data_IF_422614198674
#
_entry.id   IF_422614198674
#
_cell.length_a   1.000
_cell.length_b   1.000
_cell.length_c   1.000
_cell.angle_alpha   90.00
_cell.angle_beta   90.00
_cell.angle_gamma   90.00
#
_symmetry.space_group_name_H-M   'P 1'
#
loop_
_entity.id
_entity.type
_entity.pdbx_description
1 polymer ?
#
# COMPACT_ATOMS: atom_id res chain seq x y z
N UNK A 1 -2.20 3.79 17.77
CA UNK A 1 -2.54 5.51 17.87
C UNK A 1 -1.23 6.01 18.63
N UNK A 2 -1.60 5.37 19.50
CA UNK A 2 -0.54 6.65 20.72
C UNK A 2 0.10 6.03 20.65
N UNK A 3 0.42 5.01 20.56
CA UNK A 3 1.98 4.36 21.03
C UNK A 3 2.99 4.97 19.67
N UNK A 4 2.68 5.40 18.77
CA UNK A 4 3.12 5.85 17.15
C UNK A 4 3.70 7.26 17.56
N UNK A 5 2.28 7.97 17.82
CA UNK A 5 2.65 9.31 18.21
C UNK A 5 3.56 9.62 19.31
N UNK A 6 3.80 9.10 20.32
CA UNK A 6 4.61 9.14 21.71
C UNK A 6 6.14 8.84 21.05
N UNK A 7 6.56 7.48 19.87
CA UNK A 7 7.50 7.47 19.75
C UNK A 7 8.00 8.40 18.39
N UNK A 8 7.29 8.66 17.73
CA UNK A 8 7.35 9.45 15.78
C UNK A 8 7.06 11.05 15.81
N UNK A 9 5.75 11.35 16.82
CA UNK A 9 5.15 12.49 16.73
C UNK A 9 3.94 12.62 15.58
N UNK A 10 3.25 13.42 14.95
CA UNK A 10 2.66 13.16 14.23
C UNK A 10 3.58 13.66 13.13
N UNK A 11 3.26 12.30 12.04
CA UNK A 11 4.04 12.19 10.58
C UNK A 11 3.65 13.08 9.90
N UNK A 12 2.55 13.90 9.86
CA UNK A 12 1.74 15.14 8.76
C UNK A 12 2.53 16.09 9.03
N UNK A 13 3.14 16.40 10.05
CA UNK A 13 3.47 17.91 10.08
C UNK A 13 5.05 17.84 10.76
N UNK A 14 5.61 16.23 10.73
CA UNK A 14 6.92 16.72 10.92
C UNK A 14 7.52 16.94 12.77
N UNK A 15 6.67 17.18 13.52
CA UNK A 15 6.59 17.47 14.57
C UNK A 15 8.35 17.53 15.19
N UNK A 16 8.74 16.30 15.10
CA UNK A 16 9.85 15.52 16.09
C UNK A 16 11.07 16.11 15.26
N UNK A 17 10.85 16.66 13.77
CA UNK A 17 12.11 16.96 13.13
C UNK A 17 12.72 15.62 12.50
N UNK A 18 12.21 14.65 12.35
CA UNK A 18 12.49 13.91 11.36
C UNK A 18 13.05 13.64 10.20
N UNK A 19 14.48 13.16 9.63
CA UNK A 19 14.21 12.90 8.26
C UNK A 19 13.66 12.97 7.24
N UNK A 20 13.12 13.29 6.49
CA UNK A 20 12.00 13.28 5.23
C UNK A 20 12.75 12.81 3.68
N UNK A 21 11.71 12.20 2.95
CA UNK A 21 11.67 11.70 1.85
C UNK A 21 10.63 12.16 0.77
N UNK A 22 10.81 12.07 -0.39
CA UNK A 22 9.83 12.17 -1.15
C UNK A 22 9.30 10.46 -1.39
N UNK A 23 8.15 9.96 -1.53
CA UNK A 23 7.42 8.28 -1.92
C UNK A 23 8.00 8.23 -2.68
N UNK A 24 8.37 8.77 -4.13
CA UNK A 24 8.75 8.31 -5.53
C UNK A 24 10.21 8.14 -5.26
N UNK A 25 11.12 8.61 -3.87
CA UNK A 25 12.43 8.69 -3.93
C UNK A 25 13.02 7.30 -3.51
N UNK A 26 12.09 6.74 -2.52
CA UNK A 26 12.47 5.85 -1.99
C UNK A 26 11.34 4.18 -2.17
N UNK A 27 10.16 4.70 -3.42
CA UNK A 27 9.57 3.26 -3.57
C UNK A 27 9.54 3.44 -5.13
N UNK A 28 9.51 2.20 -5.90
CA UNK A 28 9.17 2.00 -6.80
C UNK A 28 7.27 2.03 -7.17
N UNK A 29 6.57 2.65 -7.73
CA UNK A 29 5.39 2.86 -7.56
C UNK A 29 4.33 2.63 -8.30
N UNK A 30 3.92 1.85 -8.79
CA UNK A 30 3.06 0.63 -9.87
C UNK A 30 1.66 0.80 -9.44
N UNK A 31 0.69 1.00 -10.67
CA UNK A 31 -0.71 0.51 -10.26
C UNK A 31 -0.95 -0.67 -11.27
N UNK A 32 -1.89 -1.77 -10.72
CA UNK A 32 -2.36 -2.84 -10.93
C UNK A 32 -3.28 -2.44 -12.83
N UNK A 33 -3.90 -3.34 -13.03
CA UNK A 33 -5.03 -3.39 -14.38
C UNK A 33 -5.67 -4.30 -14.55
N UNK A 34 -7.00 -3.56 -14.76
CA UNK A 34 -8.33 -4.37 -15.05
C UNK A 34 -8.04 -5.28 -16.39
N UNK A 35 -7.89 -6.91 -16.70
CA UNK A 35 -7.95 -7.47 -17.51
C UNK A 35 -9.02 -7.27 -18.12
N UNK A 36 -9.44 -7.29 -19.58
CA UNK A 36 -10.68 -7.39 -20.98
C UNK A 36 -11.83 -8.17 -19.80
N UNK A 37 -12.94 -7.47 -18.85
CA UNK A 37 -14.21 -7.64 -18.49
C UNK A 37 -14.86 -8.53 -19.06
N UNK A 38 -15.21 -8.16 -20.67
CA UNK A 38 -15.95 -9.25 -21.47
C UNK A 38 -15.70 -10.13 -22.04
N UNK A 39 -14.28 -10.05 -21.88
CA UNK A 39 -13.21 -11.65 -22.39
C UNK A 39 -13.40 -12.79 -21.38
N UNK A 40 -14.21 -13.93 -21.56
CA UNK A 40 -13.67 -14.96 -20.82
C UNK A 40 -12.57 -15.69 -20.59
N UNK A 41 -11.94 -15.28 -21.47
CA UNK A 41 -9.92 -16.05 -21.38
C UNK A 41 -9.65 -15.65 -20.71
N UNK A 42 -9.54 -14.21 -20.38
CA UNK A 42 -9.43 -13.55 -18.93
C UNK A 42 -9.02 -13.66 -17.63
N UNK A 43 -10.89 -14.74 -17.46
CA UNK A 43 -11.34 -14.82 -15.87
C UNK A 43 -11.89 -16.37 -15.90
N UNK A 44 -12.03 -17.16 -17.08
CA UNK A 44 -12.17 -18.18 -16.48
C UNK A 44 -11.59 -19.31 -16.37
N UNK A 45 -11.99 -19.95 -15.18
CA UNK A 45 -10.46 -21.38 -14.53
C UNK A 45 -9.01 -20.05 -13.98
N UNK A 46 -9.33 -18.92 -13.97
CA UNK A 46 -7.94 -18.42 -13.96
C UNK A 46 -7.74 -19.07 -12.19
N UNK A 47 -6.16 -18.62 -12.27
CA UNK A 47 -5.34 -19.38 -11.20
C UNK A 47 -4.48 -18.44 -10.15
N UNK A 48 -4.55 -17.26 -10.81
CA UNK A 48 -3.55 -16.14 -10.48
C UNK A 48 -4.50 -15.28 -9.61
N UNK A 49 -4.24 -14.76 -8.13
CA UNK A 49 -5.04 -14.13 -7.13
C UNK A 49 -4.83 -12.35 -8.17
N UNK A 50 -6.23 -12.04 -8.12
CA UNK A 50 -6.45 -10.05 -8.14
C UNK A 50 -6.95 -9.84 -7.47
N UNK A 51 -6.44 -8.83 -7.21
CA UNK A 51 -7.20 -8.11 -5.70
C UNK A 51 -8.57 -6.94 -6.50
N UNK A 52 -9.13 -6.87 -6.17
CA UNK A 52 -9.91 -5.62 -6.39
C UNK A 52 -10.44 -5.01 -4.95
N UNK A 53 -10.86 -3.61 -5.37
CA UNK A 53 -11.07 -2.58 -4.19
C UNK A 53 -11.74 -3.35 -3.08
N UNK A 54 -12.80 -4.37 -3.51
CA UNK A 54 -13.48 -5.35 -2.47
C UNK A 54 -13.04 -5.93 -1.66
N UNK A 55 -11.87 -6.67 -2.07
CA UNK A 55 -11.18 -7.24 -1.48
C UNK A 55 -10.48 -6.47 -0.45
N UNK A 56 -9.77 -5.82 -1.01
CA UNK A 56 -9.13 -4.35 0.03
C UNK A 56 -9.92 -4.24 1.48
N UNK A 57 -11.07 -4.17 1.09
CA UNK A 57 -11.87 -4.03 2.41
C UNK A 57 -11.94 -5.39 3.33
N UNK A 58 -11.66 -6.39 3.03
CA UNK A 58 -11.47 -7.81 3.24
C UNK A 58 -10.24 -7.87 4.23
N UNK A 59 -9.52 -7.30 4.32
CA UNK A 59 -8.13 -7.44 4.34
C UNK A 59 -7.95 -6.70 5.74
N UNK A 60 -7.40 -7.16 6.51
CA UNK A 60 -6.70 -6.72 8.14
C UNK A 60 -5.33 -5.88 7.77
N UNK A 61 -4.13 -6.94 7.93
CA UNK A 61 -3.00 -6.58 7.69
C UNK A 61 -2.43 -6.98 6.24
N UNK A 62 -2.97 -8.48 6.38
CA UNK A 62 -2.29 -8.89 4.88
C UNK A 62 -2.94 -9.29 3.94
N UNK A 63 -2.73 -9.50 2.56
CA UNK A 63 -3.92 -10.15 1.33
C UNK A 63 -3.85 -11.58 2.04
N UNK A 64 -5.07 -11.87 1.89
CA UNK A 64 -5.84 -12.79 1.73
C UNK A 64 -6.30 -13.99 0.62
N UNK A 65 -6.95 -14.21 0.23
CA UNK A 65 -7.89 -14.60 -0.92
C UNK A 65 -8.31 -13.39 -1.89
N UNK A 66 -9.00 -13.97 -2.78
CA UNK A 66 -9.52 -12.99 -3.58
C UNK A 66 -10.86 -13.94 -4.20
N UNK A 67 -11.55 -12.44 -4.58
CA UNK A 67 -13.31 -12.98 -5.18
C UNK A 67 -12.83 -13.23 -6.55
N UNK A 68 -11.65 -12.93 -7.31
CA UNK A 68 -11.38 -13.00 -8.80
C UNK A 68 -10.38 -13.50 -9.11
N UNK A 69 -10.00 -14.23 -10.20
CA UNK A 69 -8.41 -15.11 -10.74
C UNK A 69 -8.63 -14.24 -11.89
N UNK A 70 -7.06 -13.86 -12.44
CA UNK A 70 -7.12 -13.85 -13.62
C UNK A 70 -6.09 -15.09 -14.26
N UNK A 71 -6.06 -15.39 -15.40
CA UNK A 71 -5.15 -16.43 -16.53
C UNK A 71 -4.05 -15.80 -16.94
N UNK A 72 -3.48 -16.89 -17.51
CA UNK A 72 -2.14 -16.39 -18.11
C UNK A 72 -2.55 -16.14 -19.34
N UNK A 73 -3.49 -16.03 -20.04
CA UNK A 73 -3.77 -15.41 -20.95
C UNK A 73 -4.07 -14.01 -20.38
N UNK A 74 -5.07 -13.73 -19.49
CA UNK A 74 -4.65 -12.07 -19.50
C UNK A 74 -3.53 -11.31 -18.93
N UNK A 75 -2.82 -11.96 -18.56
CA UNK A 75 -1.46 -12.02 -17.82
C UNK A 75 -0.81 -11.23 -19.32
N UNK A 76 -0.53 -12.14 -20.13
CA UNK A 76 -0.04 -12.04 -21.51
C UNK A 76 -0.79 -10.78 -22.37
N UNK A 77 -2.26 -10.84 -22.33
CA UNK A 77 -2.68 -9.62 -23.56
C UNK A 77 -2.52 -8.67 -22.91
N UNK A 78 -3.20 -8.59 -21.26
CA UNK A 78 -2.98 -7.00 -20.48
C UNK A 78 -1.53 -6.27 -20.26
N UNK A 79 -0.89 -7.18 -20.55
CA UNK A 79 0.54 -6.77 -20.24
C UNK A 79 0.85 -6.36 -18.64
N UNK A 80 -0.34 -6.69 -17.70
CA UNK A 80 -0.30 -6.46 -16.34
C UNK A 80 1.29 -7.22 -15.53
N UNK A 81 1.33 -6.65 -14.66
CA UNK A 81 2.88 -7.06 -13.82
C UNK A 81 2.53 -7.52 -12.67
N UNK A 82 2.96 -8.39 -12.12
CA UNK A 82 2.99 -8.87 -10.90
C UNK A 82 3.23 -8.09 -9.80
N UNK A 83 2.49 -7.86 -8.34
CA UNK A 83 3.10 -7.29 -7.09
C UNK A 83 3.66 -8.17 -6.04
N UNK A 84 5.10 -8.40 -6.18
CA UNK A 84 6.09 -9.21 -5.76
C UNK A 84 5.47 -9.18 -3.94
N UNK A 85 5.31 -10.51 -2.83
CA UNK A 85 5.15 -10.88 -2.10
C UNK A 85 5.76 -9.42 -1.11
N UNK A 86 5.85 -9.17 -0.09
CA UNK A 86 6.45 -8.33 1.13
C UNK A 86 6.19 -6.80 0.55
N UNK A 87 5.10 -6.51 -0.04
CA UNK A 87 4.88 -5.25 -0.65
C UNK A 87 3.72 -4.51 -0.34
N UNK A 88 3.75 -3.45 0.12
CA UNK A 88 2.63 -2.92 0.77
C UNK A 88 1.78 -2.15 -0.35
N UNK A 89 0.40 -1.90 -0.31
CA UNK A 89 -0.44 -2.40 -1.98
C UNK A 89 -1.67 -0.59 -1.25
N UNK A 90 -2.29 0.18 -1.45
CA UNK A 90 -2.76 0.68 -0.88
C UNK A 90 -4.21 1.12 -2.07
N UNK A 91 -5.42 1.26 -1.80
CA UNK A 91 -6.33 2.05 -2.60
C UNK A 91 -6.19 3.15 -2.00
N UNK A 92 -6.56 3.93 -3.49
CA UNK A 92 -6.30 5.43 -4.18
C UNK A 92 -7.30 6.00 -5.15
N UNK A 93 -8.46 5.19 -5.27
CA UNK A 93 -9.68 5.94 -5.93
C UNK A 93 -10.68 4.98 -5.43
N UNK A 94 -11.91 5.69 -5.40
CA UNK A 94 -13.77 5.07 -4.85
C UNK A 94 -12.74 4.76 -3.06
N UNK A 95 -12.29 4.09 -2.69
CA UNK A 95 -11.76 4.05 -1.27
C UNK A 95 -10.34 4.66 -1.32
N UNK A 96 -10.17 5.79 -0.61
CA UNK A 96 -8.72 6.35 -0.54
C UNK A 96 -8.00 5.64 1.22
N UNK A 97 -6.76 4.79 1.06
CA UNK A 97 -6.46 4.54 2.27
C UNK A 97 -6.66 3.04 3.07
N UNK A 98 -7.08 2.34 2.11
CA UNK A 98 -6.91 0.72 2.70
C UNK A 98 -6.30 0.12 2.31
N UNK A 99 -4.95 -0.32 3.17
CA UNK A 99 -3.84 -0.95 2.89
C UNK A 99 -3.89 -2.56 3.29
N UNK A 100 -2.64 -3.52 2.87
CA UNK A 100 -2.20 -4.75 3.06
C UNK A 100 -1.06 -4.79 2.85
N UNK A 101 -0.31 -5.95 3.19
CA UNK A 101 1.03 -6.25 2.95
C UNK A 101 0.91 -7.48 2.34
N UNK A 102 1.37 -7.84 0.84
CA UNK A 102 1.14 -8.41 0.24
C UNK A 102 2.00 -9.92 0.58
N UNK A 103 1.08 -11.18 0.52
CA UNK A 103 1.21 -12.55 1.72
C UNK A 103 2.30 -13.38 0.62
N UNK A 104 1.70 -13.51 -0.55
CA UNK A 104 2.55 -13.78 -2.29
C UNK A 104 2.44 -13.08 -3.07
N UNK A 105 3.01 -13.15 -4.08
CA UNK A 105 2.87 -12.66 -5.52
C UNK A 105 1.38 -12.45 -5.83
N UNK A 106 0.98 -11.23 -6.90
CA UNK A 106 -0.33 -11.13 -6.60
C UNK A 106 -0.36 -9.81 -7.79
N UNK A 107 -1.50 -10.28 -8.20
CA UNK A 107 -1.97 -9.22 -9.34
C UNK A 107 -2.95 -7.63 -8.86
N UNK A 108 -3.11 -6.58 -9.08
CA UNK A 108 -3.91 -6.03 -8.87
C UNK A 108 -4.68 -5.13 -9.69
N UNK A 109 -6.05 -4.46 -8.97
CA UNK A 109 -7.03 -3.61 -10.25
C UNK A 109 -6.00 -2.03 -10.05
N UNK A 110 -6.48 -1.49 -11.47
CA UNK A 110 -5.65 0.03 -11.50
C UNK A 110 -6.16 0.85 -10.73
N UNK A 111 -6.96 0.81 -9.54
CA UNK A 111 -7.13 1.65 -8.30
C UNK A 111 -6.01 1.25 -7.34
N UNK A 112 -5.30 0.33 -7.44
CA UNK A 112 -4.65 -0.07 -6.06
C UNK A 112 -3.07 0.25 -6.16
N UNK A 113 -2.28 0.83 -5.67
CA UNK A 113 -1.12 1.37 -6.00
C UNK A 113 -0.01 0.31 -4.37
N UNK A 114 1.05 -0.02 -5.44
CA UNK A 114 1.91 -0.76 -5.17
C UNK A 114 3.10 0.35 -4.55
N UNK A 115 3.56 -0.10 -3.35
CA UNK A 115 5.06 0.57 -2.93
C UNK A 115 5.73 -0.27 -2.90
N UNK A 116 6.66 -0.38 -3.73
CA UNK A 116 7.66 -1.69 -3.64
C UNK A 116 8.71 -1.17 -3.76
N UNK A 117 10.19 -2.40 -3.71
CA UNK A 117 11.74 -1.70 -3.71
C UNK A 117 12.51 -1.08 -2.96
N UNK A 118 11.61 -0.80 -1.97
CA UNK A 118 12.16 -0.37 -0.71
C UNK A 118 13.47 -0.83 0.28
N UNK A 119 14.21 0.24 0.40
CA UNK A 119 15.38 -0.43 1.65
C UNK A 119 14.88 -0.81 2.54
N UNK A 120 15.44 -2.33 2.85
CA UNK A 120 15.25 -2.59 4.13
C UNK A 120 15.87 -2.74 5.63
N UNK A 121 17.19 -1.64 5.07
CA UNK A 121 17.79 -0.53 6.17
C UNK A 121 17.21 0.89 6.62
N UNK A 122 16.63 1.07 5.80
CA UNK A 122 16.03 2.01 6.06
C UNK A 122 14.66 2.18 6.28
N UNK A 123 13.64 1.40 6.06
CA UNK A 123 12.04 0.99 6.69
C UNK A 123 12.02 -0.85 6.91
N UNK A 124 11.54 -0.60 8.41
CA UNK A 124 10.93 -1.84 8.75
C UNK A 124 9.55 -1.82 7.96
N UNK A 125 9.03 -3.02 7.88
CA UNK A 125 7.65 -3.33 6.58
C UNK A 125 6.43 -2.78 7.67
N UNK A 126 6.68 -3.57 8.96
CA UNK A 126 5.30 -3.08 9.94
C UNK A 126 5.26 -1.66 10.31
N UNK A 127 6.59 -0.78 10.52
CA UNK A 127 5.99 0.37 10.33
C UNK A 127 5.90 1.45 9.62
N UNK A 128 6.54 0.61 8.02
CA UNK A 128 5.95 1.48 6.91
C UNK A 128 4.59 1.25 6.88
N UNK A 129 3.52 -0.08 6.84
CA UNK A 129 2.31 -0.79 6.74
C UNK A 129 1.33 0.69 7.78
N UNK A 130 2.22 0.81 8.89
CA UNK A 130 1.16 1.69 9.53
C UNK A 130 1.47 3.25 9.06
N UNK A 131 2.36 3.39 9.06
CA UNK A 131 2.80 4.49 8.46
C UNK A 131 1.78 5.14 7.09
N UNK A 132 1.91 4.33 6.31
CA UNK A 132 1.33 4.42 5.25
C UNK A 132 -0.20 4.44 5.10
N UNK A 133 -1.09 3.14 6.31
CA UNK A 133 -2.30 3.28 6.40
C UNK A 133 -2.70 4.28 7.26
N UNK A 134 -1.98 5.15 8.06
CA UNK A 134 -2.46 6.40 8.56
C UNK A 134 -2.03 7.58 8.35
N UNK A 135 -1.58 7.78 7.22
CA UNK A 135 -0.95 9.10 6.75
C UNK A 135 -2.32 9.61 5.81
N UNK A 136 -1.90 10.86 5.85
CA UNK A 136 -3.02 12.04 5.49
C UNK A 136 -2.70 12.16 4.09
N UNK A 137 -3.31 11.31 2.97
CA UNK A 137 -2.68 11.58 1.90
C UNK A 137 -3.54 12.63 0.94
N UNK A 138 -4.25 13.47 1.75
CA UNK A 138 -4.75 14.50 0.98
C UNK A 138 -4.58 15.83 1.71
N UNK A 139 -3.57 15.75 2.89
CA UNK A 139 -2.46 16.90 3.29
C UNK A 139 -1.80 17.88 2.47
N UNK A 140 -1.73 18.88 1.69
CA UNK A 140 -0.76 19.25 0.34
C UNK A 140 -1.55 19.66 -0.74
N UNK A 141 -2.15 18.75 -0.66
CA UNK A 141 -3.21 18.88 -1.76
C UNK A 141 -3.90 20.20 -2.10
N UNK A 142 -3.26 20.99 -2.71
CA UNK A 142 -3.75 22.78 -2.64
C UNK A 142 -4.99 22.43 -2.74
N UNK A 143 -6.05 23.65 -1.76
CA UNK A 143 -7.12 23.35 -2.54
C UNK A 143 -8.28 23.85 -3.19
N UNK A 144 -8.11 22.37 -4.26
CA UNK A 144 -8.09 22.18 -5.30
C UNK A 144 -9.92 21.85 -5.37
N UNK A 145 -10.46 22.63 -6.06
CA UNK A 145 -11.71 22.64 -6.89
C UNK A 145 -12.24 20.85 -6.32
N UNK A 146 -14.00 20.81 -6.24
CA UNK A 146 -14.17 19.71 -6.03
C UNK A 146 -13.64 18.58 -6.71
N UNK A 147 -13.21 17.46 -6.10
CA UNK A 147 -12.83 16.06 -6.49
C UNK A 147 -11.34 15.91 -6.55
N UNK A 148 -10.67 16.13 -5.45
CA UNK A 148 -9.44 16.13 -5.29
C UNK A 148 -9.39 14.35 -5.30
N UNK A 149 -8.56 13.79 -6.67
CA UNK A 149 -8.20 12.38 -6.96
C UNK A 149 -6.92 12.51 -6.55
N UNK A 150 -6.31 11.17 -5.81
CA UNK A 150 -5.01 10.84 -5.64
C UNK A 150 -4.75 10.11 -6.83
N UNK A 151 -3.37 10.35 -7.16
CA UNK A 151 -2.68 9.78 -8.64
C UNK A 151 -1.10 9.13 -8.27
N UNK A 152 -0.54 8.63 -9.21
CA UNK A 152 0.95 8.18 -8.50
C UNK A 152 1.33 9.33 -8.77
N UNK A 153 1.28 10.65 -9.30
CA UNK A 153 2.41 11.71 -8.99
C UNK A 153 2.14 12.58 -7.98
N UNK A 154 0.79 12.66 -7.40
CA UNK A 154 0.40 13.35 -6.06
C UNK A 154 1.20 12.38 -4.97
N UNK A 155 0.73 10.55 -5.20
CA UNK A 155 1.20 9.81 -4.20
C UNK A 155 2.85 10.15 -4.17
N UNK A 156 3.39 10.02 -5.07
CA UNK A 156 4.93 10.19 -5.43
C UNK A 156 5.02 11.61 -4.80
N UNK A 157 4.96 12.25 -4.82
CA UNK A 157 5.14 13.37 -4.35
C UNK A 157 5.12 14.03 -2.94
N UNK A 158 4.64 13.00 -1.91
CA UNK A 158 4.07 13.07 -0.63
C UNK A 158 5.64 12.42 -0.04
N UNK A 159 5.80 13.28 1.56
CA UNK A 159 6.51 13.50 1.87
C UNK A 159 6.62 12.48 2.96
N UNK A 160 7.51 11.53 3.31
CA UNK A 160 7.35 10.25 4.25
C UNK A 160 8.50 10.42 5.15
N UNK A 161 8.52 10.41 6.93
CA UNK A 161 9.42 10.18 7.49
C UNK A 161 10.06 9.22 7.82
N UNK A 162 12.05 9.33 8.35
CA UNK A 162 12.53 8.18 8.13
C UNK A 162 13.47 8.33 9.33
N UNK A 163 12.88 7.92 10.58
CA UNK A 163 13.43 7.86 12.26
C UNK A 163 14.05 6.44 11.79
N UNK A 164 15.34 6.76 12.51
CA UNK A 164 16.13 5.32 12.98
C UNK A 164 15.60 4.08 12.82
N UNK A 165 16.12 3.46 12.03
CA UNK A 165 16.02 1.86 11.82
C UNK A 165 15.48 1.37 13.34
N UNK A 166 16.24 1.27 14.22
CA UNK A 166 15.95 0.95 15.83
C UNK A 166 14.72 0.56 16.29
N UNK A 167 14.33 2.47 16.00
CA UNK A 167 13.02 2.93 16.60
C UNK A 167 12.16 1.99 15.88
N UNK A 168 11.88 1.96 14.45
CA UNK A 168 11.31 1.58 13.96
C UNK A 168 11.03 0.13 14.05
N UNK A 169 12.09 -0.67 14.51
CA UNK A 169 11.79 -2.01 14.93
C UNK A 169 11.60 -2.33 16.37
N UNK A 170 11.60 -1.10 17.13
CA UNK A 170 11.02 -1.23 18.66
C UNK A 170 9.27 -1.06 18.68
N UNK A 171 9.64 -0.39 17.78
CA UNK A 171 7.96 -0.03 17.10
C UNK A 171 6.81 -1.19 16.67
N UNK A 172 7.87 -1.86 16.06
CA UNK A 172 6.99 -3.36 15.05
C UNK A 172 6.83 -4.42 15.97
N UNK A 173 8.05 -4.45 17.19
CA UNK A 173 7.82 -4.92 18.25
C UNK A 173 6.47 -5.01 18.92
N UNK A 174 6.26 -3.89 19.14
CA UNK A 174 4.71 -3.38 20.27
C UNK A 174 4.08 -3.78 19.57
N UNK A 175 4.16 -3.41 18.41
CA UNK A 175 2.68 -3.25 17.07
C UNK A 175 2.27 -4.74 16.97
N UNK A 176 3.40 -5.70 16.56
CA UNK A 176 2.96 -6.99 16.64
C UNK A 176 2.82 -8.13 17.97
N UNK A 177 3.24 -7.41 18.80
CA UNK A 177 2.47 -7.80 20.55
C UNK A 177 0.54 -7.65 20.55
N UNK A 178 0.97 -6.50 20.03
CA UNK A 178 -0.61 -6.25 20.23
C UNK A 178 -1.62 -6.77 19.54
N UNK A 179 -1.49 -7.11 17.61
CA UNK A 179 -1.84 -8.20 17.21
C UNK A 179 -2.09 -9.58 17.72
N UNK A 180 -1.04 -9.89 18.29
CA UNK A 180 -0.84 -11.14 19.51
C UNK A 180 -2.11 -11.35 20.71
N UNK A 181 -2.38 -10.31 21.32
CA UNK A 181 -3.28 -9.86 22.16
C UNK A 181 -4.94 -10.22 22.02
N UNK A 182 -4.90 -9.82 20.74
CA UNK A 182 -6.89 -9.41 20.10
C UNK A 182 -7.28 -10.80 19.94
N UNK A 183 -6.37 -11.86 19.89
CA UNK A 183 -6.82 -13.33 19.78
C UNK A 183 -7.00 -14.37 20.93
#
# INVERSE_FOLDING_TARGET
MSQFIEMFGDQNTNDKGWSESLVKDEFKLSMGKTPARNNPECWDNGNHKWVSISDMSSYARYTGDTSEYITDYAIADSGIKPVPKGTIIMSFKLSIGRTAITSEDIYTNEAIMAFADFDEKKFNIDFLHFLIANKNWLLGAKQAVKGQTLNKESIGNAKIIIPPIEMQEQFASIYNQADKSEF
#
